data_IF_522953040068
#
_entry.id   IF_522953040068
#
_cell.length_a   1.000
_cell.length_b   1.000
_cell.length_c   1.000
_cell.angle_alpha   90.00
_cell.angle_beta   90.00
_cell.angle_gamma   90.00
#
_symmetry.space_group_name_H-M   'P 1'
#
loop_
_entity.id
_entity.type
_entity.pdbx_description
1 polymer ?
#
# COMPACT_ATOMS: atom_id res chain seq x y z
N UNK A 1 9.22 -13.99 9.70
CA UNK A 1 7.74 -13.54 9.07
C UNK A 1 7.18 -12.31 9.67
N UNK A 2 6.61 -11.27 9.92
CA UNK A 2 5.93 -10.50 10.40
C UNK A 2 4.81 -11.35 10.70
N UNK A 3 4.05 -10.34 11.48
CA UNK A 3 2.35 -10.11 11.45
C UNK A 3 1.87 -9.62 10.68
N UNK A 4 1.97 -8.87 9.68
CA UNK A 4 1.53 -8.39 8.55
C UNK A 4 2.11 -9.57 7.16
N UNK A 5 2.74 -10.30 7.58
CA UNK A 5 3.36 -11.48 6.11
C UNK A 5 2.47 -12.45 6.74
N UNK A 6 1.92 -13.08 7.87
CA UNK A 6 0.98 -14.05 8.60
C UNK A 6 -0.34 -13.53 8.46
N UNK A 7 -0.69 -12.14 8.13
CA UNK A 7 -2.10 -11.95 7.96
C UNK A 7 -2.71 -12.09 6.79
N UNK A 8 -3.36 -13.23 6.54
CA UNK A 8 -4.52 -13.57 5.48
C UNK A 8 -5.36 -13.11 5.09
N UNK A 9 -6.14 -12.92 6.61
CA UNK A 9 -7.69 -12.26 6.24
C UNK A 9 -8.63 -13.42 6.72
N UNK A 10 -9.85 -13.41 6.30
CA UNK A 10 -10.84 -13.74 5.99
C UNK A 10 -11.95 -13.46 4.98
N UNK A 11 -13.19 -14.28 5.15
CA UNK A 11 -14.54 -13.91 4.50
C UNK A 11 -14.47 -13.02 4.05
N UNK A 12 -14.60 -12.11 5.19
CA UNK A 12 -14.99 -10.91 5.77
C UNK A 12 -13.88 -9.60 5.48
N UNK A 13 -12.76 -9.92 6.33
CA UNK A 13 -11.40 -9.08 6.62
C UNK A 13 -10.35 -9.06 5.16
N UNK A 14 -9.81 -8.32 4.27
CA UNK A 14 -8.53 -8.29 3.62
C UNK A 14 -7.11 -8.51 4.58
N UNK A 15 -6.47 -9.68 3.99
CA UNK A 15 -5.60 -9.85 4.73
C UNK A 15 -4.02 -9.05 4.14
N UNK A 16 -4.03 -8.34 5.57
CA UNK A 16 -2.39 -7.26 5.35
C UNK A 16 -1.35 -8.08 4.29
N UNK A 17 -1.21 -9.16 4.41
CA UNK A 17 -0.10 -10.19 3.53
C UNK A 17 -0.44 -9.21 2.13
N UNK A 18 -1.67 -8.84 1.36
CA UNK A 18 -2.16 -9.22 0.30
C UNK A 18 -1.62 -7.90 -0.10
N UNK A 19 -2.17 -7.22 0.81
CA UNK A 19 -1.84 -5.13 0.85
C UNK A 19 -0.65 -5.29 0.37
N UNK A 20 0.44 -5.79 1.76
CA UNK A 20 1.80 -5.48 1.44
C UNK A 20 2.53 -5.85 0.32
N UNK A 21 1.80 -7.37 -0.20
CA UNK A 21 2.21 -8.00 -1.49
C UNK A 21 2.13 -6.87 -2.58
N UNK A 22 1.14 -6.67 -2.63
CA UNK A 22 0.87 -5.39 -3.59
C UNK A 22 1.36 -4.58 -3.97
N UNK A 23 1.93 -3.64 -3.23
CA UNK A 23 2.82 -2.64 -2.53
C UNK A 23 3.92 -2.63 -2.94
N UNK A 24 4.90 -3.70 -2.54
CA UNK A 24 6.08 -4.84 -3.25
C UNK A 24 5.64 -4.48 -4.46
N UNK A 25 5.32 -5.54 -4.78
CA UNK A 25 4.67 -5.62 -6.32
C UNK A 25 4.85 -4.47 -7.15
N UNK A 26 4.20 -3.39 -7.13
CA UNK A 26 4.15 -2.12 -7.62
C UNK A 26 5.87 -0.91 -7.45
N UNK A 27 6.33 -1.07 -6.47
CA UNK A 27 7.52 -0.51 -6.23
C UNK A 27 8.64 -1.37 -6.81
N UNK A 28 8.33 -2.44 -7.27
CA UNK A 28 9.54 -3.43 -8.04
C UNK A 28 9.29 -3.02 -9.35
N UNK A 29 8.26 -2.77 -10.04
CA UNK A 29 7.90 -2.22 -11.23
C UNK A 29 8.42 -1.03 -11.23
N UNK A 30 8.10 -0.17 -10.55
CA UNK A 30 8.90 1.10 -10.70
C UNK A 30 10.35 1.37 -10.62
N UNK A 31 10.72 0.49 -9.84
CA UNK A 31 12.37 0.63 -9.27
C UNK A 31 13.27 -0.24 -10.46
N UNK A 32 12.61 -1.19 -12.00
CA UNK A 32 12.73 -1.58 -12.76
C UNK A 32 12.65 -0.88 -13.58
N UNK A 33 12.15 0.28 -13.82
CA UNK A 33 11.07 1.36 -14.40
C UNK A 33 12.04 1.73 -15.08
N UNK A 34 12.33 2.74 -13.35
CA UNK A 34 13.27 4.44 -13.16
C UNK A 34 14.70 3.95 -12.79
N UNK A 35 14.87 2.81 -13.02
CA UNK A 35 16.31 2.57 -12.06
C UNK A 35 16.20 2.93 -10.63
N UNK A 36 15.66 2.87 -9.87
CA UNK A 36 15.65 3.24 -8.39
C UNK A 36 15.36 2.40 -7.17
N UNK A 37 15.85 2.49 -6.69
CA UNK A 37 16.32 1.31 -5.14
C UNK A 37 15.27 1.81 -4.28
N UNK A 38 14.38 1.80 -3.98
CA UNK A 38 13.47 2.01 -3.39
C UNK A 38 12.29 0.84 -2.54
N UNK A 39 11.50 0.92 -1.35
CA UNK A 39 11.70 -0.03 -0.66
C UNK A 39 9.97 0.07 -0.15
N UNK A 40 9.22 -0.68 -0.20
CA UNK A 40 7.69 -0.28 0.95
C UNK A 40 7.99 -0.80 2.26
N UNK A 41 7.56 -0.38 3.24
CA UNK A 41 6.92 -0.53 4.57
C UNK A 41 5.86 -1.14 4.64
N UNK A 42 5.53 -2.16 6.18
CA UNK A 42 4.26 -2.59 5.82
C UNK A 42 3.62 -1.82 6.08
N UNK A 43 1.98 -1.95 5.16
CA UNK A 43 0.90 -1.31 6.15
C UNK A 43 1.09 -1.34 7.65
N UNK A 44 -0.32 -0.49 7.68
CA UNK A 44 -0.55 -0.33 9.39
C UNK A 44 -1.39 -1.23 9.53
N UNK A 45 -0.67 -2.05 11.00
CA UNK A 45 -1.57 -3.52 10.99
C UNK A 45 -2.84 -3.19 11.71
N UNK A 46 -2.73 -1.98 11.94
CA UNK A 46 -4.36 -1.77 12.40
C UNK A 46 -5.37 -1.24 11.72
N UNK A 47 -4.87 -1.40 10.15
CA UNK A 47 -5.69 -1.28 9.02
C UNK A 47 -6.84 -2.63 8.92
N UNK A 48 -8.61 -1.98 8.99
CA UNK A 48 -9.36 -3.43 9.06
C UNK A 48 -10.29 -2.61 7.74
N UNK A 49 -10.42 -3.35 6.26
CA UNK A 49 -10.82 -3.19 5.52
C UNK A 49 -11.61 -4.17 4.86
N UNK A 50 -12.42 -4.39 4.08
CA UNK A 50 -13.40 -5.51 3.62
C UNK A 50 -12.56 -5.82 2.54
N UNK A 51 -13.12 -7.70 2.47
CA UNK A 51 -12.20 -8.63 1.49
C UNK A 51 -12.42 -7.98 -0.05
N UNK A 52 -11.52 -7.95 -1.03
CA UNK A 52 -11.38 -7.33 -2.30
C UNK A 52 -12.38 -8.30 -2.97
N UNK A 53 -13.67 -8.42 -3.89
CA UNK A 53 -13.98 -9.11 -4.70
C UNK A 53 -13.44 -8.85 -5.79
N UNK A 54 -12.44 -8.16 -6.58
CA UNK A 54 -11.56 -7.68 -7.51
C UNK A 54 -10.13 -7.99 -7.25
N UNK A 55 -9.30 -8.14 -8.39
CA UNK A 55 -7.63 -8.08 -7.64
C UNK A 55 -7.38 -6.37 -7.50
N UNK A 56 -6.90 -6.33 -6.06
CA UNK A 56 -6.12 -5.39 -5.38
C UNK A 56 -5.29 -4.53 -6.86
N UNK A 57 -5.33 -3.26 -6.63
CA UNK A 57 -4.66 -2.65 -7.42
C UNK A 57 -3.66 -1.66 -6.68
N UNK A 58 -2.91 -0.56 -7.13
CA UNK A 58 -1.75 0.15 -6.48
C UNK A 58 -1.47 1.53 -7.33
N UNK A 59 -1.45 2.60 -6.70
CA UNK A 59 -1.02 4.09 -7.50
C UNK A 59 -0.49 4.81 -6.57
N UNK A 60 0.71 5.32 -7.04
CA UNK A 60 0.74 6.72 -6.51
C UNK A 60 -0.22 7.17 -6.05
N UNK A 61 0.32 7.96 -4.42
CA UNK A 61 -0.52 8.83 -3.99
C UNK A 61 0.06 10.03 -2.93
N UNK A 62 -0.18 10.78 -2.69
CA UNK A 62 0.29 12.13 -1.67
C UNK A 62 -0.06 11.98 -0.37
N UNK A 63 0.65 12.06 0.90
CA UNK A 63 -0.26 12.57 1.71
C UNK A 63 0.88 13.62 2.42
N UNK A 64 0.48 14.28 3.80
CA UNK A 64 0.85 15.44 4.65
C UNK A 64 1.73 14.70 5.16
N UNK A 65 3.03 15.32 5.04
CA UNK A 65 4.41 15.00 6.11
C UNK A 65 3.94 16.40 7.32
N UNK A 66 4.05 17.26 6.59
CA UNK A 66 3.80 18.48 7.62
C UNK A 66 3.08 19.59 6.81
N UNK A 67 2.13 20.75 7.73
CA UNK A 67 2.04 21.98 6.23
C UNK A 67 2.55 22.91 5.24
N UNK A 68 3.57 22.54 4.92
CA UNK A 68 4.16 22.65 3.70
C UNK A 68 4.93 21.82 2.75
N UNK A 69 4.76 20.51 3.40
CA UNK A 69 5.14 19.08 2.52
C UNK A 69 4.56 18.06 2.77
N UNK A 70 4.70 17.20 1.19
CA UNK A 70 3.53 16.02 1.14
C UNK A 70 4.97 14.97 0.96
N UNK A 71 4.49 13.85 1.33
CA UNK A 71 5.35 12.77 1.05
C UNK A 71 4.73 11.44 -0.01
N UNK A 72 4.85 10.72 -0.56
CA UNK A 72 4.31 9.69 -1.52
C UNK A 72 4.46 8.63 -1.21
N UNK A 73 3.56 7.65 -1.03
CA UNK A 73 3.12 6.38 -0.46
C UNK A 73 2.58 5.52 -1.57
N UNK A 74 2.49 4.53 -1.23
CA UNK A 74 1.60 3.33 -2.13
C UNK A 74 0.35 3.40 -1.87
N UNK A 75 -0.81 3.89 -2.60
CA UNK A 75 -2.32 3.52 -2.26
C UNK A 75 -2.26 2.25 -3.12
N UNK A 76 -2.85 1.25 -2.31
CA UNK A 76 -3.33 -0.09 -2.33
C UNK A 76 -4.87 0.10 -2.61
N UNK A 77 -5.75 -0.39 -3.44
CA UNK A 77 -7.05 -0.24 -3.49
C UNK A 77 -7.79 -1.22 -4.15
N UNK A 78 -9.41 -1.02 -3.34
CA UNK A 78 -9.97 -2.28 -3.96
C UNK A 78 -10.88 -1.39 -4.29
N UNK A 79 -11.89 -1.56 -5.43
CA UNK A 79 -12.93 -0.62 -6.43
C UNK A 79 -14.26 -1.68 -5.96
N UNK A 80 -14.24 -2.87 -5.38
CA UNK A 80 -15.47 -3.66 -5.50
C UNK A 80 -15.03 -4.69 -4.07
N UNK A 81 -15.39 -4.68 -2.69
CA UNK A 81 -15.75 -5.26 -1.64
C UNK A 81 -16.85 -5.90 -1.74
N UNK A 82 -16.58 -7.23 -0.80
CA UNK A 82 -17.25 -7.86 0.08
C UNK A 82 -18.72 -7.00 0.50
N UNK A 83 -18.91 -6.12 1.17
CA UNK A 83 -19.62 -5.47 1.51
C UNK A 83 -20.29 -3.95 1.02
N UNK A 84 -21.09 -4.49 1.07
CA UNK A 84 -22.19 -3.43 -0.03
C UNK A 84 -21.76 -2.27 0.37
N UNK A 85 -21.81 -1.46 1.55
CA UNK A 85 -21.88 -0.65 2.39
C UNK A 85 -20.36 0.12 1.96
N UNK A 86 -19.71 -0.95 1.71
CA UNK A 86 -18.00 -0.15 1.95
C UNK A 86 -17.27 -0.90 0.84
N UNK A 87 -17.99 -0.48 -0.56
CA UNK A 87 -17.65 -0.89 -2.04
C UNK A 87 -16.45 -0.74 -2.62
N UNK A 88 -15.41 0.41 -1.99
CA UNK A 88 -14.54 0.84 -2.22
C UNK A 88 -13.46 1.46 -0.83
N UNK A 89 -12.26 1.09 -1.26
CA UNK A 89 -10.95 1.39 0.14
C UNK A 89 -9.93 1.28 -0.42
N UNK A 90 -8.99 2.24 0.06
CA UNK A 90 -7.62 2.46 -0.10
C UNK A 90 -7.35 2.35 1.24
N UNK A 91 -5.57 1.65 1.39
CA UNK A 91 -4.85 1.75 2.02
C UNK A 91 -3.21 2.29 1.51
N UNK A 92 -2.76 3.45 2.40
CA UNK A 92 -1.43 4.29 1.87
C UNK A 92 -0.10 3.07 2.51
N UNK A 93 0.58 3.00 1.73
CA UNK A 93 1.75 1.65 2.43
C UNK A 93 2.80 2.85 1.91
N UNK A 94 3.43 3.12 3.22
CA UNK A 94 5.12 4.12 3.71
C UNK A 94 5.91 3.78 2.36
N UNK A 95 6.68 4.75 1.57
CA UNK A 95 7.63 4.21 0.74
C UNK A 95 8.81 4.82 1.42
N UNK A 96 10.13 4.15 1.50
CA UNK A 96 11.12 4.73 1.78
C UNK A 96 12.44 4.76 0.63
N UNK A 97 13.51 5.51 0.43
CA UNK A 97 14.53 5.10 -0.19
C UNK A 97 15.63 4.20 0.92
N UNK A 98 16.55 3.83 0.27
CA UNK A 98 17.98 2.66 0.67
C UNK A 98 18.86 3.58 2.31
N UNK A 99 18.18 5.04 1.96
CA UNK A 99 18.92 5.60 3.38
C UNK A 99 18.03 5.71 4.38
N UNK A 100 16.03 5.21 4.25
CA UNK A 100 15.34 5.70 5.64
C UNK A 100 14.84 6.83 5.31
N UNK A 101 14.65 7.44 3.90
CA UNK A 101 14.01 8.55 4.12
C UNK A 101 12.70 8.54 2.88
N UNK A 102 11.42 9.49 3.36
CA UNK A 102 10.41 8.75 2.73
C UNK A 102 10.51 10.02 1.42
N UNK A 103 9.66 9.06 0.08
CA UNK A 103 10.12 9.53 -0.82
C UNK A 103 9.34 11.33 -0.98
N UNK A 104 9.60 12.12 -1.79
CA UNK A 104 9.24 13.44 -1.63
C UNK A 104 9.19 13.97 -2.84
N UNK A 105 9.44 13.12 -4.30
CA UNK A 105 8.96 13.81 -5.70
C UNK A 105 9.24 12.18 -6.03
N UNK A 106 8.50 12.22 -7.05
CA UNK A 106 8.56 10.79 -7.80
C UNK A 106 8.74 11.27 -9.57
N UNK A 107 9.82 11.30 -10.26
CA UNK A 107 10.67 11.30 -11.40
C UNK A 107 9.61 10.09 -12.77
#
# INVERSE_FOLDING_TARGET
MTYVEQDYGDDYRQGLAYINHKAKEFIAEYNQKHNTNWHTLEPNAKVFVPTCTVPLKARWSKIALNLNKDKYVVSVYCDKSVEHSYKKWHVNVPVFNEKGNSILDIE
#
